data_IF_478735885358
#
_entry.id   IF_478735885358
#
_cell.length_a   1.000
_cell.length_b   1.000
_cell.length_c   1.000
_cell.angle_alpha   90.00
_cell.angle_beta   90.00
_cell.angle_gamma   90.00
#
_symmetry.space_group_name_H-M   'P 1'
#
loop_
_entity.id
_entity.type
_entity.pdbx_description
1 polymer ?
#
# COMPACT_ATOMS: atom_id res chain seq x y z
N UNK A 1 -27.93 -48.90 9.65
CA UNK A 1 -27.97 -48.13 8.09
C UNK A 1 -26.12 -47.52 7.89
N UNK A 2 -25.63 -48.69 7.38
CA UNK A 2 -24.28 -48.35 7.79
C UNK A 2 -23.59 -47.66 6.13
N UNK A 3 -23.54 -46.70 6.03
CA UNK A 3 -22.71 -46.18 4.44
C UNK A 3 -21.54 -46.78 4.34
N UNK A 4 -21.80 -47.97 4.02
CA UNK A 4 -19.31 -48.07 3.24
C UNK A 4 -19.61 -47.01 1.96
N UNK A 5 -19.28 -46.19 2.28
CA UNK A 5 -18.66 -45.11 1.30
C UNK A 5 -17.12 -45.54 0.95
N UNK A 6 -17.41 -46.16 -0.33
CA UNK A 6 -16.00 -46.77 -1.02
C UNK A 6 -15.02 -44.90 -1.25
N UNK A 7 -14.16 -45.15 -0.60
CA UNK A 7 -12.72 -44.05 -0.58
C UNK A 7 -11.92 -45.01 -1.02
N UNK A 8 -12.14 -44.73 -2.46
CA UNK A 8 -10.91 -45.22 -3.61
C UNK A 8 -9.82 -44.60 -3.50
N UNK A 9 -8.88 -45.13 -2.77
CA UNK A 9 -7.39 -44.07 -2.74
C UNK A 9 -7.29 -44.45 -4.37
N UNK A 10 -6.35 -43.68 -4.96
CA UNK A 10 -5.94 -43.37 -6.24
C UNK A 10 -4.48 -43.69 -5.97
N UNK A 11 -4.01 -44.77 -6.74
CA UNK A 11 -2.35 -44.84 -7.03
C UNK A 11 -1.66 -44.66 -8.48
N UNK A 12 -0.59 -43.65 -8.04
CA UNK A 12 0.40 -43.49 -8.95
C UNK A 12 1.25 -44.12 -8.81
N UNK A 13 2.40 -44.98 -9.89
CA UNK A 13 3.19 -45.38 -9.45
C UNK A 13 4.35 -44.54 -11.13
N UNK A 14 5.66 -44.48 -10.14
CA UNK A 14 6.62 -44.38 -11.33
C UNK A 14 7.99 -44.77 -11.25
N UNK A 15 8.71 -44.99 -12.22
CA UNK A 15 10.36 -45.48 -11.97
C UNK A 15 10.80 -43.98 -11.84
N UNK A 16 11.75 -43.82 -11.04
CA UNK A 16 12.61 -42.29 -10.86
C UNK A 16 13.57 -42.27 -11.22
N UNK A 17 14.97 -41.41 -11.43
CA UNK A 17 15.84 -41.07 -11.96
C UNK A 17 16.86 -41.99 -11.72
N UNK A 18 16.82 -42.23 -10.41
CA UNK A 18 17.39 -43.57 -9.58
C UNK A 18 17.00 -44.95 -9.66
N UNK A 19 16.30 -45.31 -10.71
CA UNK A 19 15.83 -46.44 -10.67
C UNK A 19 14.40 -46.94 -10.01
N UNK A 20 14.30 -46.23 -8.97
CA UNK A 20 13.38 -46.64 -8.00
C UNK A 20 11.83 -46.18 -7.89
N UNK A 21 11.17 -47.40 -8.07
CA UNK A 21 9.52 -47.28 -8.00
C UNK A 21 9.22 -46.42 -6.36
N UNK A 22 8.81 -45.53 -7.49
CA UNK A 22 8.00 -44.49 -6.35
C UNK A 22 6.76 -44.36 -6.39
N UNK A 23 5.51 -44.93 -5.43
CA UNK A 23 4.32 -44.76 -5.62
C UNK A 23 3.20 -43.33 -4.72
N UNK A 24 2.36 -42.66 -5.51
CA UNK A 24 1.81 -41.65 -4.78
C UNK A 24 0.36 -42.31 -4.53
N UNK A 25 -0.19 -42.04 -3.56
CA UNK A 25 -1.66 -42.43 -2.83
C UNK A 25 -2.29 -41.02 -2.72
N UNK A 26 -3.44 -40.40 -3.65
CA UNK A 26 -4.56 -39.44 -2.99
C UNK A 26 -5.68 -40.18 -2.80
N UNK A 27 -6.55 -39.01 -1.92
CA UNK A 27 -7.31 -39.46 -2.02
C UNK A 27 -8.38 -39.17 -3.07
N UNK A 28 -10.22 -39.29 -2.81
CA UNK A 28 -11.13 -38.87 -3.27
C UNK A 28 -11.22 -36.92 -3.48
N UNK A 29 -10.64 -36.50 -2.95
CA UNK A 29 -10.31 -35.20 -2.96
C UNK A 29 -9.10 -34.48 -4.27
N UNK A 30 -8.08 -35.35 -4.30
CA UNK A 30 -7.22 -35.42 -5.03
C UNK A 30 -6.26 -35.01 -4.24
N UNK A 31 -6.01 -35.03 -3.00
CA UNK A 31 -4.91 -34.56 -1.71
C UNK A 31 -3.87 -35.85 -1.76
N UNK A 32 -3.05 -35.56 -1.86
CA UNK A 32 -1.60 -36.72 -1.42
C UNK A 32 -1.56 -37.07 0.08
N UNK A 33 -2.16 -38.56 -0.03
CA UNK A 33 -2.46 -38.79 1.00
C UNK A 33 -0.97 -39.18 1.77
N UNK A 34 0.16 -39.69 0.40
CA UNK A 34 0.93 -41.05 1.15
C UNK A 34 1.80 -40.36 -0.25
N UNK A 35 3.26 -40.86 -0.21
CA UNK A 35 4.53 -41.29 -0.99
C UNK A 35 5.33 -42.12 -0.65
N UNK A 36 5.33 -43.13 -0.97
CA UNK A 36 6.35 -44.53 -1.06
C UNK A 36 7.57 -44.06 -1.85
N UNK A 37 8.58 -44.90 -1.41
CA UNK A 37 9.74 -44.62 -2.17
C UNK A 37 10.76 -46.02 -1.37
N UNK A 38 10.85 -46.77 -1.81
CA UNK A 38 11.76 -48.12 -1.56
C UNK A 38 11.19 -48.72 -0.34
N UNK A 39 9.83 -48.72 -0.32
CA UNK A 39 8.93 -49.31 0.74
C UNK A 39 8.75 -48.41 2.21
N UNK A 40 9.49 -47.53 2.21
CA UNK A 40 8.99 -46.07 2.94
C UNK A 40 7.73 -45.57 2.84
N UNK A 41 7.12 -45.36 3.49
CA UNK A 41 6.00 -44.46 3.56
C UNK A 41 6.19 -43.04 3.81
N UNK A 42 5.84 -41.73 3.16
CA UNK A 42 5.45 -40.32 4.03
C UNK A 42 4.11 -40.08 3.75
N UNK A 43 3.60 -40.07 4.86
CA UNK A 43 1.65 -39.44 4.93
C UNK A 43 1.47 -38.35 5.41
N UNK A 44 0.99 -37.79 4.62
CA UNK A 44 0.33 -36.38 4.72
C UNK A 44 -1.08 -36.25 4.75
N UNK A 45 -1.54 -35.64 6.61
CA UNK A 45 -2.86 -35.41 6.64
C UNK A 45 -3.52 -34.09 6.21
N UNK A 46 -4.68 -33.73 6.34
CA UNK A 46 -5.26 -32.48 5.80
C UNK A 46 -6.75 -32.16 6.62
N UNK A 47 -6.73 -30.60 6.64
CA UNK A 47 -8.01 -29.88 7.40
C UNK A 47 -9.27 -30.34 6.26
N UNK A 48 -10.12 -30.12 6.85
CA UNK A 48 -11.42 -29.67 5.90
C UNK A 48 -11.16 -29.05 4.69
N UNK A 49 -10.56 -27.93 5.12
CA UNK A 49 -10.26 -26.57 3.75
C UNK A 49 -9.23 -27.05 2.57
N UNK A 50 -8.53 -28.37 3.07
CA UNK A 50 -7.54 -28.92 2.24
C UNK A 50 -6.59 -28.38 2.44
N UNK A 51 -6.10 -27.81 3.91
CA UNK A 51 -4.62 -27.17 4.18
C UNK A 51 -3.92 -28.67 4.70
N UNK A 52 -2.73 -28.58 4.54
CA UNK A 52 -1.54 -30.23 4.97
C UNK A 52 -1.74 -29.40 6.76
N UNK A 53 -1.98 -30.38 7.58
CA UNK A 53 -1.81 -30.26 9.13
C UNK A 53 -0.79 -31.03 9.37
N UNK A 54 -0.62 -32.06 8.73
CA UNK A 54 0.35 -32.98 9.40
C UNK A 54 1.60 -33.23 8.12
N UNK A 55 2.39 -33.91 8.14
CA UNK A 55 3.68 -34.62 7.54
C UNK A 55 4.51 -35.93 8.55
N UNK A 56 5.18 -37.10 8.04
CA UNK A 56 5.77 -37.39 8.14
C UNK A 56 5.79 -39.46 8.20
N UNK A 57 6.28 -40.06 8.85
CA UNK A 57 5.99 -41.72 9.25
C UNK A 57 5.14 -41.95 10.65
N UNK A 58 5.21 -43.18 10.56
CA UNK A 58 4.64 -44.24 11.46
C UNK A 58 5.76 -43.69 13.09
N UNK A 59 6.63 -43.40 12.94
CA UNK A 59 7.86 -43.60 13.78
C UNK A 59 7.93 -41.86 14.23
N UNK A 60 8.24 -41.46 13.35
CA UNK A 60 8.44 -39.08 13.17
C UNK A 60 7.45 -38.49 12.36
N UNK A 61 6.45 -37.69 13.04
CA UNK A 61 5.72 -36.92 12.35
C UNK A 61 5.46 -34.97 12.88
N UNK A 62 6.05 -34.49 12.26
CA UNK A 62 5.30 -32.94 12.32
C UNK A 62 4.51 -32.62 11.86
N UNK A 63 3.86 -32.06 13.28
CA UNK A 63 1.84 -31.47 13.18
C UNK A 63 2.44 -29.74 12.74
N UNK A 64 1.76 -29.36 12.21
CA UNK A 64 1.53 -27.82 11.82
C UNK A 64 0.26 -27.10 12.86
N UNK A 65 1.04 -26.01 13.26
CA UNK A 65 0.09 -24.82 13.67
C UNK A 65 -0.18 -23.43 12.17
N UNK A 66 -1.03 -23.70 11.74
CA UNK A 66 -1.54 -22.67 10.87
C UNK A 66 -2.70 -21.60 11.44
N UNK A 67 -1.89 -20.49 10.78
CA UNK A 67 -2.73 -19.27 10.59
C UNK A 67 -3.69 -19.20 9.46
N UNK A 68 -4.77 -18.95 9.35
CA UNK A 68 -5.57 -19.04 8.01
C UNK A 68 -5.91 -17.73 8.11
N UNK A 69 -5.83 -16.47 9.13
CA UNK A 69 -6.53 -15.53 8.87
C UNK A 69 -5.29 -14.06 7.98
N UNK A 70 -4.42 -14.85 7.24
CA UNK A 70 -3.37 -13.96 6.14
C UNK A 70 -4.05 -14.22 5.24
N UNK A 71 -3.51 -13.47 3.77
CA UNK A 71 -3.90 -13.64 2.28
C UNK A 71 -4.15 -15.33 1.93
N UNK A 72 -3.52 -16.45 2.46
CA UNK A 72 -3.05 -17.93 2.63
C UNK A 72 -2.58 -18.59 3.51
N UNK A 73 -2.93 -19.49 4.29
CA UNK A 73 -2.66 -20.57 4.88
C UNK A 73 -1.22 -20.58 5.18
N UNK A 74 -0.37 -20.43 6.18
CA UNK A 74 0.96 -20.11 6.83
C UNK A 74 0.58 -21.09 8.06
N UNK A 75 1.81 -21.59 8.09
CA UNK A 75 2.28 -22.18 9.16
C UNK A 75 3.37 -21.42 9.98
N UNK A 76 2.82 -20.92 11.62
CA UNK A 76 3.55 -20.20 12.66
C UNK A 76 4.32 -21.50 13.08
N UNK A 77 3.65 -22.58 13.55
CA UNK A 77 4.90 -23.17 14.28
C UNK A 77 4.82 -25.05 13.87
N UNK A 78 5.80 -25.72 14.13
CA UNK A 78 5.81 -27.20 13.59
C UNK A 78 5.97 -27.78 15.61
N UNK A 79 5.16 -29.21 15.71
CA UNK A 79 5.81 -29.98 16.47
C UNK A 79 5.94 -31.16 16.44
N UNK A 80 6.50 -32.16 16.77
CA UNK A 80 7.06 -33.55 16.91
C UNK A 80 6.52 -33.94 18.40
N UNK A 81 6.82 -34.99 18.83
CA UNK A 81 6.50 -35.68 19.84
C UNK A 81 7.42 -35.40 20.80
N UNK A 82 8.28 -34.46 21.03
CA UNK A 82 8.86 -34.06 22.04
C UNK A 82 8.36 -32.46 22.19
N UNK A 83 7.70 -31.91 21.65
CA UNK A 83 7.10 -30.39 21.90
C UNK A 83 7.29 -29.74 20.43
N UNK A 84 7.18 -28.51 20.71
CA UNK A 84 7.70 -27.29 19.84
C UNK A 84 9.16 -27.54 19.08
N UNK A 85 9.03 -28.29 17.83
CA UNK A 85 10.28 -27.92 17.24
C UNK A 85 10.94 -26.47 16.55
N UNK A 86 9.95 -26.19 15.65
CA UNK A 86 10.18 -24.73 15.34
C UNK A 86 8.99 -23.82 15.03
N UNK A 87 9.35 -22.43 15.28
CA UNK A 87 8.26 -21.28 15.40
C UNK A 87 8.94 -20.31 14.35
N UNK A 88 8.01 -19.77 13.46
CA UNK A 88 7.63 -18.85 12.44
C UNK A 88 7.23 -17.11 12.88
N UNK A 89 8.59 -16.28 12.73
CA UNK A 89 7.71 -14.89 12.75
C UNK A 89 7.34 -14.14 11.64
N UNK A 90 6.48 -13.72 11.50
CA UNK A 90 5.52 -13.20 10.02
C UNK A 90 5.96 -11.07 10.62
N UNK A 91 6.15 -10.76 9.51
CA UNK A 91 5.86 -9.46 9.68
C UNK A 91 4.92 -9.43 8.12
N UNK A 92 5.37 -8.55 7.28
CA UNK A 92 4.43 -8.77 5.98
C UNK A 92 4.70 -10.20 5.33
N UNK A 93 5.93 -10.01 4.92
CA UNK A 93 6.20 -11.56 4.78
C UNK A 93 7.13 -12.71 5.98
N UNK A 94 7.73 -13.49 6.04
CA UNK A 94 8.29 -14.70 6.71
C UNK A 94 9.64 -13.74 7.06
N UNK A 95 9.41 -13.66 8.58
CA UNK A 95 10.65 -12.58 8.52
C UNK A 95 12.11 -13.55 9.40
N UNK A 96 11.52 -14.65 10.24
CA UNK A 96 12.60 -15.55 10.84
C UNK A 96 12.14 -17.06 11.39
N UNK A 97 12.85 -17.78 11.41
CA UNK A 97 12.49 -19.03 12.36
C UNK A 97 13.67 -19.43 13.42
N UNK A 98 12.51 -20.05 14.20
CA UNK A 98 13.58 -19.96 15.68
C UNK A 98 12.96 -21.83 15.79
N UNK A 99 14.44 -22.40 15.73
CA UNK A 99 14.49 -23.52 16.45
C UNK A 99 15.76 -24.09 18.17
N UNK A 100 14.93 -24.15 18.69
CA UNK A 100 15.03 -24.17 20.05
C UNK A 100 15.98 -23.19 20.53
N UNK A 101 17.02 -22.80 20.75
CA UNK A 101 17.82 -20.86 20.76
C UNK A 101 18.09 -20.60 19.29
N UNK A 102 18.12 -21.63 18.37
CA UNK A 102 18.99 -20.71 17.10
C UNK A 102 17.48 -20.72 16.30
N UNK A 103 17.81 -18.88 15.98
CA UNK A 103 17.02 -17.70 14.92
C UNK A 103 17.80 -17.33 14.18
N UNK A 104 16.82 -17.81 12.90
CA UNK A 104 17.46 -17.54 11.79
C UNK A 104 16.50 -16.37 10.94
N UNK A 105 16.84 -15.54 10.14
CA UNK A 105 16.46 -14.42 9.41
C UNK A 105 16.45 -14.37 7.90
N UNK A 106 15.54 -14.82 6.90
CA UNK A 106 15.59 -15.24 6.16
C UNK A 106 15.68 -13.32 4.67
N UNK A 107 16.18 -13.83 4.10
CA UNK A 107 16.52 -13.07 2.98
C UNK A 107 15.95 -13.26 1.78
N UNK A 108 15.69 -12.40 1.25
CA UNK A 108 14.28 -12.71 0.26
C UNK A 108 15.25 -12.43 -1.74
N UNK A 109 14.82 -12.69 -2.77
CA UNK A 109 14.78 -11.76 -3.83
C UNK A 109 13.29 -11.08 -4.11
N UNK A 110 13.07 -10.46 -5.08
CA UNK A 110 12.08 -9.92 -5.90
C UNK A 110 10.55 -10.77 -6.23
N UNK A 111 10.91 -11.95 -5.84
CA UNK A 111 9.74 -12.70 -6.43
C UNK A 111 9.05 -13.68 -5.05
N UNK A 112 10.51 -13.33 -3.85
CA UNK A 112 10.30 -14.04 -2.17
C UNK A 112 10.47 -15.17 -1.86
N UNK A 113 11.75 -15.43 -2.90
CA UNK A 113 12.79 -16.56 -2.89
C UNK A 113 13.48 -16.65 -1.58
N UNK A 114 13.88 -17.70 -0.94
CA UNK A 114 14.75 -17.62 -0.15
C UNK A 114 16.26 -17.25 -0.38
N UNK A 115 17.03 -16.19 -0.46
CA UNK A 115 18.45 -16.39 -1.35
C UNK A 115 19.66 -16.62 -0.27
N UNK A 116 18.89 -16.52 1.14
CA UNK A 116 20.14 -16.57 2.50
C UNK A 116 19.64 -16.55 3.61
N UNK A 117 19.85 -17.50 4.57
CA UNK A 117 19.66 -17.37 5.44
C UNK A 117 20.60 -16.39 6.79
N UNK A 118 20.52 -15.55 7.86
CA UNK A 118 21.65 -14.82 8.60
C UNK A 118 21.28 -15.27 10.28
N UNK A 119 21.84 -15.61 10.94
CA UNK A 119 22.08 -16.05 12.51
C UNK A 119 21.63 -14.63 13.19
N UNK A 120 21.68 -14.69 14.56
CA UNK A 120 21.51 -13.56 15.29
C UNK A 120 22.63 -12.49 15.40
N UNK A 121 23.89 -12.55 14.97
CA UNK A 121 25.06 -12.05 14.60
C UNK A 121 24.70 -11.04 13.30
N UNK A 122 23.62 -11.74 12.54
CA UNK A 122 23.95 -11.18 10.88
C UNK A 122 24.95 -11.64 9.71
N UNK A 123 25.83 -12.80 10.64
CA UNK A 123 26.44 -13.48 9.99
C UNK A 123 25.47 -14.34 8.55
N UNK A 124 25.27 -14.58 7.68
CA UNK A 124 24.83 -15.10 6.55
C UNK A 124 25.42 -16.97 6.87
N UNK A 125 24.27 -17.41 7.60
CA UNK A 125 25.05 -18.88 7.72
C UNK A 125 24.15 -20.05 6.43
N UNK A 126 23.16 -19.80 5.74
CA UNK A 126 22.66 -20.20 4.25
C UNK A 126 22.62 -19.66 3.33
N UNK A 127 23.01 -20.30 2.05
CA UNK A 127 22.79 -19.30 0.87
C UNK A 127 22.12 -20.17 -0.69
N UNK A 128 21.63 -19.90 -1.42
CA UNK A 128 20.40 -20.37 -1.81
C UNK A 128 20.61 -20.13 -4.09
N UNK A 129 20.63 -20.55 -4.37
CA UNK A 129 20.96 -20.26 -5.66
C UNK A 129 20.27 -20.88 -6.81
N UNK A 130 18.67 -20.44 -7.38
CA UNK A 130 17.65 -20.94 -8.31
C UNK A 130 17.85 -20.88 -9.58
N UNK A 131 17.66 -22.09 -10.42
CA UNK A 131 16.91 -21.16 -11.42
C UNK A 131 15.51 -21.04 -11.83
N UNK A 132 14.94 -20.06 -13.23
CA UNK A 132 14.01 -20.05 -13.11
C UNK A 132 13.03 -20.77 -12.70
N UNK A 133 12.80 -21.66 -12.67
CA UNK A 133 11.33 -22.80 -12.38
C UNK A 133 11.69 -22.79 -10.50
N UNK A 134 12.68 -22.94 -10.02
CA UNK A 134 13.15 -22.91 -9.01
C UNK A 134 13.86 -24.16 -8.44
N UNK A 135 14.14 -24.62 -9.10
CA UNK A 135 15.46 -25.67 -9.00
C UNK A 135 16.83 -25.33 -8.27
N UNK A 136 17.54 -26.21 -7.50
CA UNK A 136 18.48 -25.35 -6.32
C UNK A 136 19.83 -25.63 -7.07
N UNK A 137 20.49 -24.49 -7.87
CA UNK A 137 21.75 -24.72 -8.58
C UNK A 137 23.15 -25.16 -7.51
N UNK A 138 22.47 -24.45 -6.72
CA UNK A 138 23.81 -24.56 -5.51
C UNK A 138 23.12 -24.01 -4.04
N UNK A 139 23.75 -24.87 -3.11
CA UNK A 139 22.89 -24.31 -1.50
C UNK A 139 24.40 -24.50 -0.59
N UNK A 140 24.21 -23.77 0.37
CA UNK A 140 25.49 -23.94 1.48
C UNK A 140 24.29 -23.55 3.33
N UNK A 141 25.31 -24.05 3.63
CA UNK A 141 24.26 -24.47 5.03
C UNK A 141 24.06 -25.53 5.56
N UNK A 142 23.50 -25.87 6.57
CA UNK A 142 23.03 -27.38 7.39
C UNK A 142 21.68 -26.80 8.05
N UNK A 143 21.12 -25.54 7.98
CA UNK A 143 19.94 -24.84 8.50
C UNK A 143 18.79 -26.07 8.24
N UNK A 144 17.78 -26.31 8.98
CA UNK A 144 16.83 -27.31 8.30
C UNK A 144 15.63 -26.36 8.07
N UNK A 145 15.57 -25.79 6.88
CA UNK A 145 15.07 -24.55 5.95
C UNK A 145 14.05 -25.40 5.14
N UNK A 146 12.61 -25.48 5.19
CA UNK A 146 11.54 -25.41 4.69
C UNK A 146 11.47 -24.66 3.40
N UNK A 147 10.95 -23.05 3.71
CA UNK A 147 11.08 -22.20 2.85
C UNK A 147 11.85 -21.66 2.55
N UNK A 148 11.68 -21.90 0.45
CA UNK A 148 12.56 -21.79 -0.61
C UNK A 148 12.44 -20.73 -1.35
N UNK A 149 12.52 -21.45 -2.49
CA UNK A 149 11.41 -20.55 -3.74
C UNK A 149 10.21 -20.12 -3.63
N UNK A 150 10.23 -18.92 -4.22
CA UNK A 150 8.88 -18.06 -3.95
C UNK A 150 8.50 -17.96 -2.36
N UNK A 151 9.15 -18.55 -1.24
CA UNK A 151 8.96 -18.47 0.09
C UNK A 151 7.83 -20.03 0.72
N UNK A 152 7.53 -20.76 -0.57
CA UNK A 152 6.75 -22.33 -0.26
C UNK A 152 7.44 -23.33 0.14
N UNK A 153 6.86 -24.04 0.61
CA UNK A 153 7.21 -25.43 1.75
C UNK A 153 7.83 -26.10 0.94
N UNK A 154 9.07 -26.02 0.61
CA UNK A 154 9.84 -27.22 0.28
C UNK A 154 9.63 -28.99 0.94
N UNK A 155 9.27 -29.67 0.10
CA UNK A 155 9.41 -31.50 1.07
C UNK A 155 10.46 -31.88 0.54
N UNK A 156 11.50 -32.12 0.69
CA UNK A 156 12.89 -32.79 0.70
C UNK A 156 12.35 -34.50 0.41
N UNK A 157 10.92 -35.36 0.82
CA UNK A 157 10.77 -36.80 0.32
C UNK A 157 9.77 -35.94 -0.73
N UNK A 158 9.30 -35.48 -1.45
CA UNK A 158 8.90 -35.75 -2.69
C UNK A 158 9.75 -34.78 -4.08
N UNK A 159 10.35 -34.07 -3.26
CA UNK A 159 11.46 -33.13 -4.23
C UNK A 159 10.66 -32.05 -4.82
N UNK A 160 9.62 -31.36 -4.42
CA UNK A 160 8.68 -30.71 -4.68
C UNK A 160 8.38 -29.32 -3.56
N UNK A 161 7.59 -28.60 -4.04
CA UNK A 161 7.22 -27.58 -3.15
C UNK A 161 5.67 -27.54 -2.86
N UNK A 162 5.18 -27.69 -1.74
CA UNK A 162 3.89 -28.01 -1.59
C UNK A 162 3.44 -26.08 -1.55
N UNK A 163 2.33 -25.99 -2.12
CA UNK A 163 1.52 -24.96 -2.56
C UNK A 163 0.69 -24.74 -1.80
N UNK A 164 -0.08 -25.21 -0.99
CA UNK A 164 -1.75 -25.75 -0.18
C UNK A 164 -1.82 -26.48 -1.04
N UNK A 165 -2.70 -26.14 -2.16
CA UNK A 165 -3.95 -26.73 -2.79
C UNK A 165 -3.50 -27.70 -3.50
N UNK A 166 -1.91 -27.56 -4.19
CA UNK A 166 -1.20 -28.38 -5.28
C UNK A 166 0.24 -28.64 -5.03
N UNK A 167 1.07 -29.69 -5.45
CA UNK A 167 2.57 -29.65 -5.51
C UNK A 167 3.23 -29.62 -6.85
N UNK A 168 4.06 -28.41 -6.38
CA UNK A 168 5.18 -27.61 -7.41
C UNK A 168 6.05 -28.95 -7.68
N UNK A 169 6.28 -29.27 -8.85
CA UNK A 169 7.67 -30.01 -9.10
C UNK A 169 8.44 -29.02 -10.13
N UNK A 170 9.37 -28.45 -9.36
CA UNK A 170 10.55 -27.80 -9.80
C UNK A 170 11.29 -28.38 -10.81
N UNK A 171 11.68 -29.57 -11.08
CA UNK A 171 12.41 -29.97 -11.71
C UNK A 171 11.84 -30.00 -13.13
N UNK A 172 10.82 -30.47 -13.15
CA UNK A 172 9.55 -30.13 -14.24
C UNK A 172 8.96 -28.76 -14.96
N UNK A 173 8.90 -28.15 -13.93
CA UNK A 173 8.51 -26.49 -14.34
C UNK A 173 6.70 -26.73 -14.29
N UNK A 174 6.24 -27.61 -13.50
CA UNK A 174 4.94 -27.93 -12.76
C UNK A 174 4.03 -28.31 -12.20
N UNK A 175 2.81 -27.64 -12.05
CA UNK A 175 1.94 -28.78 -11.29
C UNK A 175 1.83 -30.32 -11.00
N UNK A 176 2.24 -31.31 -9.98
CA UNK A 176 1.89 -32.57 -10.26
C UNK A 176 0.05 -33.14 -10.43
N UNK A 177 -0.69 -31.79 -9.85
CA UNK A 177 -2.27 -32.35 -9.72
C UNK A 177 -2.70 -31.52 -10.42
N UNK A 178 -3.55 -31.55 -11.51
CA UNK A 178 -4.83 -30.82 -12.25
C UNK A 178 -5.45 -29.71 -11.40
N UNK A 179 -5.22 -28.60 -12.24
CA UNK A 179 -6.31 -27.44 -11.80
C UNK A 179 -7.60 -27.82 -11.65
N UNK A 180 -8.10 -27.08 -10.82
CA UNK A 180 -9.62 -27.33 -10.32
C UNK A 180 -9.97 -26.34 -11.38
N UNK A 181 -9.78 -25.32 -11.46
CA UNK A 181 -10.14 -24.19 -12.60
C UNK A 181 -10.22 -24.64 -13.89
N UNK A 182 -11.57 -24.04 -14.68
CA UNK A 182 -11.92 -24.67 -15.96
C UNK A 182 -11.20 -23.38 -17.10
N UNK A 183 -10.70 -22.91 -16.59
CA UNK A 183 -9.78 -21.57 -17.15
C UNK A 183 -10.63 -21.12 -18.00
N UNK A 184 -10.31 -20.27 -18.90
CA UNK A 184 -11.41 -19.05 -19.91
C UNK A 184 -10.54 -19.30 -21.18
N UNK A 185 -12.02 -19.56 -22.04
CA UNK A 185 -11.76 -19.77 -23.77
C UNK A 185 -11.20 -18.77 -24.50
N UNK A 186 -10.87 -17.70 -23.64
CA UNK A 186 -10.73 -15.93 -23.68
C UNK A 186 -9.38 -16.17 -24.07
N UNK A 187 -8.58 -17.03 -22.83
CA UNK A 187 -7.25 -17.32 -22.85
C UNK A 187 -6.40 -18.32 -22.25
N UNK A 188 -5.85 -18.80 -24.24
CA UNK A 188 -6.01 -19.98 -23.89
C UNK A 188 -4.88 -20.53 -23.31
N UNK A 189 -4.02 -19.49 -22.39
CA UNK A 189 -2.87 -20.11 -22.00
C UNK A 189 -3.29 -21.09 -20.25
N UNK A 190 -4.40 -20.42 -19.88
CA UNK A 190 -5.46 -20.72 -19.19
C UNK A 190 -5.97 -22.05 -19.08
N UNK A 191 -6.35 -22.81 -20.24
CA UNK A 191 -6.82 -23.83 -20.32
C UNK A 191 -5.74 -25.15 -20.24
N UNK A 192 -4.74 -24.89 -19.81
CA UNK A 192 -3.18 -25.55 -19.78
C UNK A 192 -3.59 -26.32 -17.68
N UNK A 193 -4.01 -26.79 -17.76
CA UNK A 193 -4.22 -27.71 -16.37
C UNK A 193 -3.05 -27.92 -15.24
N UNK A 194 -1.79 -27.70 -16.03
CA UNK A 194 -0.54 -27.82 -14.91
C UNK A 194 0.16 -26.69 -14.68
N UNK A 195 -0.01 -25.99 -15.50
CA UNK A 195 1.25 -24.84 -15.63
C UNK A 195 1.28 -24.09 -14.96
N UNK A 196 2.66 -23.93 -14.28
CA UNK A 196 2.99 -23.22 -13.21
C UNK A 196 3.29 -21.75 -13.50
N UNK A 197 2.88 -20.56 -12.66
CA UNK A 197 2.80 -19.01 -13.10
C UNK A 197 3.02 -18.60 -14.84
N UNK A 198 2.12 -19.17 -15.04
CA UNK A 198 2.01 -19.09 -17.07
C UNK A 198 3.17 -19.48 -17.83
N UNK A 199 4.29 -20.27 -17.06
CA UNK A 199 5.65 -20.43 -17.76
C UNK A 199 6.79 -19.55 -17.79
N UNK A 200 6.11 -18.17 -16.98
CA UNK A 200 6.73 -17.32 -16.60
C UNK A 200 6.54 -16.70 -15.26
N UNK A 201 7.35 -18.17 -14.48
CA UNK A 201 8.02 -18.09 -13.32
C UNK A 201 8.94 -17.21 -12.76
N UNK A 202 9.78 -16.48 -13.81
CA UNK A 202 10.74 -15.52 -13.09
C UNK A 202 10.00 -13.93 -13.44
N UNK A 203 8.51 -13.88 -13.62
CA UNK A 203 7.93 -12.43 -13.16
C UNK A 203 6.74 -12.58 -12.74
N UNK A 204 6.23 -13.98 -12.44
CA UNK A 204 4.92 -14.64 -11.63
C UNK A 204 4.92 -15.78 -10.69
N UNK A 205 4.19 -15.63 -9.23
CA UNK A 205 4.03 -16.74 -8.53
C UNK A 205 2.83 -17.40 -8.11
N UNK A 206 2.54 -18.47 -7.64
CA UNK A 206 1.00 -18.80 -7.62
C UNK A 206 1.33 -19.32 -6.11
N UNK A 207 1.03 -18.49 -5.15
CA UNK A 207 1.03 -18.55 -3.80
C UNK A 207 -0.15 -19.68 -2.81
N UNK A 208 -1.22 -19.74 -3.65
CA UNK A 208 -1.78 -20.68 -3.36
C UNK A 208 -2.15 -22.23 -3.97
N UNK A 209 -1.40 -22.38 -4.82
CA UNK A 209 -1.50 -23.60 -5.65
C UNK A 209 -2.77 -23.28 -6.51
N UNK A 210 -3.16 -22.26 -6.24
CA UNK A 210 -4.69 -21.87 -6.86
C UNK A 210 -4.62 -21.07 -8.16
N UNK A 211 -3.78 -20.54 -8.29
CA UNK A 211 -3.37 -19.12 -8.70
C UNK A 211 -3.35 -19.23 -10.46
N UNK A 212 -4.26 -20.14 -10.94
CA UNK A 212 -4.82 -19.56 -12.00
C UNK A 212 -5.07 -17.87 -12.10
N UNK A 213 -5.19 -17.29 -13.05
CA UNK A 213 -5.87 -15.62 -13.09
C UNK A 213 -6.69 -14.91 -12.79
N UNK A 214 -7.73 -16.17 -11.51
CA UNK A 214 -8.64 -16.22 -11.38
C UNK A 214 -8.59 -15.21 -10.31
N UNK A 215 -7.30 -14.91 -9.36
CA UNK A 215 -6.94 -14.14 -8.30
C UNK A 215 -6.68 -12.92 -9.18
N UNK A 216 -5.64 -12.69 -10.35
CA UNK A 216 -5.46 -11.65 -10.64
C UNK A 216 -7.00 -10.62 -11.92
N UNK A 217 -7.57 -11.73 -11.77
CA UNK A 217 -8.86 -11.41 -12.24
C UNK A 217 -9.97 -10.53 -11.09
N UNK A 218 -9.58 -11.43 -9.92
CA UNK A 218 -10.58 -10.31 -8.81
C UNK A 218 -9.73 -9.36 -8.22
N UNK A 219 -8.53 -9.17 -8.85
CA UNK A 219 -7.57 -8.06 -8.13
C UNK A 219 -7.33 -6.95 -9.43
N UNK A 220 -7.71 -7.52 -10.39
CA UNK A 220 -8.10 -6.61 -11.75
C UNK A 220 -9.81 -5.83 -11.83
N UNK A 221 -10.87 -6.68 -11.20
CA UNK A 221 -11.74 -6.72 -11.19
C UNK A 221 -12.08 -5.54 -9.82
N UNK A 222 -11.15 -6.31 -8.57
CA UNK A 222 -11.56 -4.61 -7.44
C UNK A 222 -10.91 -3.44 -7.76
N UNK A 223 -9.37 -3.94 -8.68
CA UNK A 223 -8.76 -2.51 -9.27
C UNK A 223 -10.00 -1.79 -10.44
N UNK A 224 -10.40 -2.93 -11.38
CA UNK A 224 -11.49 -1.74 -11.79
C UNK A 224 -12.51 -1.43 -11.41
N UNK A 225 -13.34 -2.39 -10.53
CA UNK A 225 -14.51 -1.55 -9.66
C UNK A 225 -14.32 -0.53 -8.87
N UNK A 226 -13.18 -0.29 -8.32
CA UNK A 226 -12.49 0.85 -7.45
C UNK A 226 -11.93 2.17 -8.51
N UNK A 227 -11.26 1.91 -9.49
CA UNK A 227 -11.48 2.54 -10.37
C UNK A 227 -12.78 3.48 -11.38
N UNK A 228 -13.02 2.17 -11.36
CA UNK A 228 -14.96 2.95 -11.91
C UNK A 228 -15.52 3.80 -10.87
N UNK A 229 -15.68 3.55 -9.43
CA UNK A 229 -15.98 4.20 -8.07
C UNK A 229 -15.28 5.53 -8.17
N UNK A 230 -14.07 5.41 -8.75
CA UNK A 230 -13.13 6.64 -8.86
C UNK A 230 -13.77 7.59 -9.80
N UNK A 231 -13.74 6.84 -10.98
CA UNK A 231 -14.10 8.05 -12.36
C UNK A 231 -15.51 8.11 -12.09
N UNK A 232 -16.64 7.24 -11.47
CA UNK A 232 -17.75 8.05 -11.31
C UNK A 232 -18.07 9.15 -10.03
N UNK A 233 -17.23 8.89 -8.85
CA UNK A 233 -16.87 9.88 -7.93
C UNK A 233 -16.17 11.38 -8.96
N UNK A 234 -15.18 11.23 -9.61
CA UNK A 234 -14.74 11.93 -10.37
C UNK A 234 -16.03 12.80 -11.42
N UNK A 235 -16.79 12.19 -11.76
CA UNK A 235 -17.72 12.86 -12.90
C UNK A 235 -19.41 13.38 -12.14
N UNK A 236 -19.16 12.54 -10.44
CA UNK A 236 -20.06 13.40 -9.94
C UNK A 236 -19.63 14.39 -9.83
N UNK A 237 -18.05 14.86 -9.14
CA UNK A 237 -17.95 16.09 -9.35
C UNK A 237 -17.75 16.98 -10.25
N UNK A 238 -17.63 16.56 -11.04
CA UNK A 238 -17.16 17.39 -12.62
C UNK A 238 -18.60 17.83 -12.90
N UNK A 239 -19.88 17.09 -12.80
CA UNK A 239 -21.06 17.36 -12.85
C UNK A 239 -21.79 18.48 -11.96
N UNK A 240 -20.96 18.30 -10.71
CA UNK A 240 -21.99 19.15 -9.66
C UNK A 240 -20.93 20.65 -9.85
N UNK A 241 -20.20 20.40 -10.56
CA UNK A 241 -19.41 21.69 -10.84
C UNK A 241 -19.75 22.27 -12.03
N UNK A 242 -20.11 21.30 -13.52
CA UNK A 242 -20.56 22.23 -14.32
C UNK A 242 -21.97 22.77 -14.21
N UNK A 243 -22.70 22.59 -12.93
CA UNK A 243 -23.94 22.80 -12.99
C UNK A 243 -23.84 23.87 -12.23
N UNK A 244 -22.59 24.18 -11.39
CA UNK A 244 -22.86 25.40 -10.38
C UNK A 244 -21.71 26.45 -11.05
N UNK A 245 -21.01 26.85 -11.99
CA UNK A 245 -20.57 27.82 -12.71
C UNK A 245 -18.99 27.47 -12.36
N UNK A 246 -18.31 28.32 -12.79
CA UNK A 246 -16.47 28.68 -12.90
C UNK A 246 -16.18 28.10 -12.04
N UNK A 247 -16.35 28.68 -10.62
CA UNK A 247 -15.75 28.70 -9.41
C UNK A 247 -15.87 27.07 -9.05
N UNK A 248 -16.47 26.14 -9.21
CA UNK A 248 -16.58 25.17 -8.73
C UNK A 248 -16.14 24.16 -9.59
N UNK A 249 -14.94 24.43 -10.95
CA UNK A 249 -14.47 23.39 -11.56
C UNK A 249 -12.76 23.46 -11.14
N UNK A 250 -12.07 24.82 -10.83
CA UNK A 250 -10.94 24.74 -10.19
C UNK A 250 -11.07 23.73 -8.85
N UNK A 251 -12.00 23.95 -7.96
CA UNK A 251 -11.97 23.18 -6.80
C UNK A 251 -12.07 21.47 -6.98
N UNK A 252 -12.70 20.93 -8.00
CA UNK A 252 -13.06 19.60 -8.02
C UNK A 252 -11.51 19.00 -9.04
N UNK A 253 -11.45 19.84 -9.96
CA UNK A 253 -10.00 19.15 -10.82
C UNK A 253 -9.24 18.69 -10.14
N UNK A 254 -8.34 18.68 -9.12
CA UNK A 254 -7.19 18.83 -8.04
C UNK A 254 -7.34 17.28 -7.12
N UNK A 255 -9.44 17.50 -6.90
CA UNK A 255 -9.23 16.21 -6.23
C UNK A 255 -9.27 15.00 -6.93
N UNK A 256 -9.12 15.31 -8.52
CA UNK A 256 -9.77 14.13 -9.37
C UNK A 256 -8.15 14.09 -9.70
N UNK A 257 -7.22 14.81 -9.69
CA UNK A 257 -5.55 14.69 -9.93
C UNK A 257 -4.70 14.00 -8.62
N UNK A 258 -5.47 14.36 -7.36
CA UNK A 258 -5.54 13.61 -5.87
C UNK A 258 -5.36 12.26 -5.81
N UNK A 259 -6.71 12.16 -6.88
CA UNK A 259 -7.18 10.72 -6.32
C UNK A 259 -6.98 9.46 -7.10
N UNK A 260 -6.11 10.31 -8.57
CA UNK A 260 -5.84 9.11 -9.79
C UNK A 260 -4.44 8.84 -9.41
N UNK A 261 -3.92 9.76 -8.53
CA UNK A 261 -1.84 8.40 -7.53
C UNK A 261 -1.45 9.52 -6.89
N UNK A 262 -1.09 9.13 -5.53
CA UNK A 262 -0.28 9.89 -5.05
C UNK A 262 1.01 9.74 -5.78
N UNK A 263 1.82 9.04 -6.16
CA UNK A 263 2.87 9.51 -6.80
C UNK A 263 3.00 10.11 -8.13
N UNK A 264 1.93 10.39 -8.90
CA UNK A 264 1.77 11.35 -10.24
C UNK A 264 2.63 12.61 -9.53
N UNK A 265 1.76 13.07 -8.27
CA UNK A 265 1.99 14.29 -7.95
C UNK A 265 3.21 14.48 -7.40
N UNK A 266 4.05 13.67 -7.14
CA UNK A 266 5.53 13.52 -6.50
C UNK A 266 6.30 13.49 -8.05
N UNK A 267 5.97 13.39 -9.21
CA UNK A 267 6.41 13.43 -10.64
C UNK A 267 6.63 14.82 -11.08
N UNK A 268 5.57 15.05 -11.08
CA UNK A 268 5.31 16.20 -11.78
C UNK A 268 6.40 17.36 -11.39
N UNK A 269 7.15 17.82 -10.38
CA UNK A 269 7.74 18.67 -10.12
C UNK A 269 8.43 18.34 -8.78
N UNK A 270 9.81 18.44 -9.18
CA UNK A 270 11.06 18.24 -8.12
C UNK A 270 11.17 19.82 -7.22
N UNK A 271 9.89 20.25 -7.65
CA UNK A 271 10.24 21.76 -7.35
C UNK A 271 9.05 22.21 -6.38
N UNK A 272 7.89 21.55 -6.19
CA UNK A 272 6.79 21.50 -5.02
C UNK A 272 6.89 20.65 -3.76
N UNK A 273 7.11 21.34 -2.96
CA UNK A 273 6.53 20.44 -1.64
C UNK A 273 5.25 20.77 -1.24
N UNK A 274 4.87 19.26 -0.64
CA UNK A 274 3.51 19.12 -0.34
C UNK A 274 3.55 19.05 1.30
N UNK A 275 3.44 20.21 2.19
CA UNK A 275 3.18 20.16 3.25
C UNK A 275 1.18 19.67 3.98
N UNK A 276 0.97 18.94 4.61
CA UNK A 276 -0.35 18.99 4.91
C UNK A 276 -0.27 18.55 6.70
N UNK A 277 -0.99 19.12 7.57
CA UNK A 277 -1.13 19.45 9.11
C UNK A 277 -2.71 19.25 9.52
N UNK A 278 -2.30 18.36 9.89
CA UNK A 278 -3.95 17.77 10.15
C UNK A 278 -4.27 18.28 12.02
N UNK A 279 -5.01 19.59 11.71
CA UNK A 279 -5.39 19.85 13.10
C UNK A 279 -6.67 19.32 13.72
N UNK A 280 -7.45 19.21 14.87
CA UNK A 280 -8.07 18.45 14.83
C UNK A 280 -9.81 18.86 13.99
N UNK A 281 -9.34 20.13 13.59
CA UNK A 281 -10.78 21.17 13.04
C UNK A 281 -10.40 21.42 11.39
N UNK A 282 -9.73 21.26 10.85
CA UNK A 282 -9.66 21.54 9.44
C UNK A 282 -7.88 21.01 8.62
N UNK A 283 -8.20 20.66 7.36
CA UNK A 283 -6.93 20.34 6.55
C UNK A 283 -6.28 21.54 6.10
N UNK A 284 -5.25 21.68 6.55
CA UNK A 284 -4.30 23.04 5.20
C UNK A 284 -3.14 21.96 4.57
N UNK A 285 -3.43 22.48 3.35
CA UNK A 285 -2.20 22.13 1.95
C UNK A 285 -1.65 23.69 1.59
N UNK A 286 0.03 23.30 1.36
CA UNK A 286 0.67 24.07 0.84
C UNK A 286 1.20 23.39 -0.48
N UNK A 287 1.42 24.68 -1.45
CA UNK A 287 2.01 24.12 -2.36
C UNK A 287 3.10 25.05 -2.53
N UNK A 288 4.38 24.62 -2.05
CA UNK A 288 5.85 25.71 -2.36
C UNK A 288 6.93 24.84 -2.60
N UNK A 289 7.80 25.57 -2.97
CA UNK A 289 9.24 25.25 -3.25
C UNK A 289 10.12 25.54 -2.05
N UNK A 290 9.50 25.63 -1.02
CA UNK A 290 10.58 25.80 0.15
C UNK A 290 9.39 25.19 0.97
N UNK A 291 9.65 25.06 2.28
CA UNK A 291 8.93 24.49 3.14
C UNK A 291 8.37 25.95 4.02
N UNK A 292 7.14 25.72 4.51
CA UNK A 292 6.28 26.92 4.99
C UNK A 292 7.25 27.08 6.35
N UNK A 293 7.01 28.26 6.60
CA UNK A 293 7.43 28.75 8.16
C UNK A 293 6.50 28.53 9.30
N UNK A 294 7.18 28.45 10.97
CA UNK A 294 5.91 28.00 11.70
C UNK A 294 5.05 28.74 11.76
N UNK A 295 5.31 30.00 11.76
CA UNK A 295 4.21 31.24 11.29
C UNK A 295 3.11 31.11 11.05
N UNK A 296 3.24 30.55 9.53
CA UNK A 296 2.55 30.41 8.56
C UNK A 296 1.52 29.63 8.80
N UNK A 297 1.96 28.40 9.36
CA UNK A 297 1.78 26.96 9.86
C UNK A 297 0.20 27.56 10.40
N UNK A 298 0.71 28.15 11.72
CA UNK A 298 -0.03 28.82 12.78
C UNK A 298 -1.49 29.67 12.76
N UNK A 299 -0.39 30.53 11.56
CA UNK A 299 -2.01 30.88 11.16
C UNK A 299 -2.95 30.50 9.85
N UNK A 300 -2.32 29.63 9.52
CA UNK A 300 -3.68 29.16 8.49
C UNK A 300 -4.51 27.82 9.16
N UNK A 301 -3.88 27.61 10.10
CA UNK A 301 -4.25 26.35 11.48
C UNK A 301 -5.54 27.26 11.71
N UNK A 302 -5.56 28.14 12.29
CA UNK A 302 -6.54 29.46 12.70
C UNK A 302 -7.62 29.89 12.00
N UNK A 303 -7.17 30.37 10.86
CA UNK A 303 -7.91 30.48 9.66
C UNK A 303 -9.05 29.70 8.95
N UNK A 304 -8.51 28.28 9.39
CA UNK A 304 -9.13 26.55 8.98
C UNK A 304 -10.44 26.75 9.81
N UNK A 305 -10.45 27.74 10.23
CA UNK A 305 -12.19 27.34 11.92
C UNK A 305 -13.01 28.60 11.39
N UNK A 306 -12.98 29.48 10.63
CA UNK A 306 -13.54 30.52 10.06
C UNK A 306 -13.81 30.06 8.15
N UNK A 307 -15.21 29.73 8.36
CA UNK A 307 -16.01 29.67 7.15
C UNK A 307 -15.47 31.18 6.41
N UNK A 308 -15.40 30.70 4.88
CA UNK A 308 -15.52 32.50 3.95
C UNK A 308 -14.35 32.57 3.46
N UNK A 309 -14.13 33.82 2.33
CA UNK A 309 -12.79 33.90 1.46
C UNK A 309 -11.69 34.20 2.05
N UNK A 310 -10.48 34.22 2.25
CA UNK A 310 -9.75 35.75 2.28
C UNK A 310 -8.50 35.50 1.73
N UNK A 311 -7.91 36.75 2.24
CA UNK A 311 -6.85 36.99 1.24
C UNK A 311 -5.56 37.10 2.83
N UNK A 312 -4.35 36.38 2.56
CA UNK A 312 -3.42 35.98 3.93
C UNK A 312 -2.12 37.04 2.95
N UNK A 313 -1.63 37.99 3.75
CA UNK A 313 -0.25 39.12 3.34
C UNK A 313 0.76 38.53 4.32
N UNK A 314 2.09 37.83 3.43
CA UNK A 314 3.04 37.07 4.18
C UNK A 314 4.31 38.31 3.94
N UNK A 315 5.13 38.03 5.09
CA UNK A 315 6.42 38.71 4.92
C UNK A 315 7.31 38.17 5.17
N UNK A 316 8.64 38.26 4.29
CA UNK A 316 9.94 37.98 4.66
C UNK A 316 10.35 36.91 3.64
N UNK A 317 11.69 36.53 3.53
CA UNK A 317 12.49 35.77 2.45
C UNK A 317 11.90 34.04 2.18
N UNK A 318 10.53 34.43 2.20
CA UNK A 318 10.21 32.65 1.79
C UNK A 318 10.01 32.88 0.39
N UNK A 319 9.69 31.26 -0.34
CA UNK A 319 10.10 30.96 -2.06
C UNK A 319 8.47 31.77 -2.67
N UNK A 320 9.07 32.38 -3.79
CA UNK A 320 7.72 33.02 -4.81
C UNK A 320 6.96 32.05 -4.95
N UNK A 321 5.24 32.20 -5.20
CA UNK A 321 4.54 31.50 -5.80
C UNK A 321 3.89 29.93 -4.68
N UNK A 322 3.54 30.25 -3.66
CA UNK A 322 2.39 29.67 -2.57
C UNK A 322 1.01 29.84 -2.85
N UNK A 323 0.33 29.11 -3.17
CA UNK A 323 -1.32 28.81 -2.79
C UNK A 323 -1.56 27.91 -1.50
N UNK A 324 -2.35 28.05 -0.19
CA UNK A 324 -2.92 27.50 0.72
C UNK A 324 -3.88 27.56 0.61
N UNK A 325 -4.22 26.31 0.67
CA UNK A 325 -5.66 25.54 0.19
C UNK A 325 -6.13 25.45 2.13
N UNK A 326 -6.81 26.18 2.33
CA UNK A 326 -7.68 25.86 3.93
C UNK A 326 -8.90 25.49 4.34
N UNK A 327 -9.47 24.42 4.72
CA UNK A 327 -10.99 23.79 4.64
C UNK A 327 -11.26 23.82 3.17
N UNK A 328 -10.66 23.53 2.42
CA UNK A 328 -10.84 23.74 0.91
C UNK A 328 -11.06 24.72 0.19
N UNK A 329 -10.81 26.04 0.49
CA UNK A 329 -10.63 27.23 -0.14
C UNK A 329 -9.31 27.63 -0.48
N UNK A 330 -9.28 28.26 -1.35
CA UNK A 330 -8.06 28.66 -2.26
C UNK A 330 -7.93 30.11 -1.36
N UNK A 331 -6.82 30.12 -0.99
CA UNK A 331 -6.06 31.70 0.00
C UNK A 331 -4.80 31.75 -0.87
N UNK A 332 -4.74 32.99 -1.73
CA UNK A 332 -3.70 33.51 -2.49
C UNK A 332 -2.98 34.37 -1.14
N UNK A 333 -2.08 33.64 -1.02
CA UNK A 333 -0.86 34.13 -0.52
C UNK A 333 -0.19 35.56 -1.26
N UNK A 334 -0.05 36.87 -0.65
CA UNK A 334 1.12 37.73 -1.29
C UNK A 334 1.61 38.13 -0.29
N UNK A 335 3.13 38.58 -1.16
CA UNK A 335 4.46 39.00 -0.78
C UNK A 335 4.42 40.62 -0.13
N UNK A 336 4.35 41.00 1.01
CA UNK A 336 4.81 42.58 1.41
C UNK A 336 6.38 42.50 1.06
N UNK A 337 6.77 43.48 0.32
CA UNK A 337 8.56 43.65 0.23
C UNK A 337 8.80 44.40 1.45
N UNK A 338 7.92 45.10 2.33
CA UNK A 338 8.10 45.99 2.87
C UNK A 338 7.24 46.26 4.19
N UNK A 339 7.26 46.58 5.42
CA UNK A 339 6.35 46.67 6.65
C UNK A 339 6.31 48.17 6.45
N UNK A 340 5.24 49.27 5.79
CA UNK A 340 4.50 50.32 5.58
C UNK A 340 3.45 49.95 5.41
N UNK A 341 2.91 50.95 6.07
CA UNK A 341 1.55 51.80 6.25
C UNK A 341 0.87 51.82 4.21
N UNK A 342 1.69 51.86 3.61
CA UNK A 342 1.38 51.71 2.10
C UNK A 342 1.13 50.85 1.85
N UNK A 343 2.42 49.48 1.94
CA UNK A 343 2.05 48.78 2.01
C UNK A 343 1.00 47.77 2.26
N UNK A 344 0.42 47.85 2.85
CA UNK A 344 -0.35 47.47 4.01
C UNK A 344 -2.10 47.63 3.00
N UNK A 345 -2.07 49.22 2.78
CA UNK A 345 -3.21 49.54 1.98
C UNK A 345 -2.98 48.98 0.66
N UNK A 346 -2.04 48.45 -0.42
CA UNK A 346 -1.64 48.39 -1.68
C UNK A 346 -2.18 47.03 -1.45
N UNK A 347 -1.68 46.03 -0.41
CA UNK A 347 -2.00 44.66 -0.09
C UNK A 347 -3.96 44.34 -0.58
N UNK A 348 -4.46 45.34 0.72
CA UNK A 348 -5.86 45.44 0.69
C UNK A 348 -6.65 45.65 -0.60
N UNK A 349 -6.06 46.77 -1.45
CA UNK A 349 -6.33 47.48 -2.91
C UNK A 349 -6.31 45.65 -3.87
N UNK A 350 -4.64 45.38 -3.80
CA UNK A 350 -4.71 44.02 -4.82
C UNK A 350 -5.63 43.06 -4.71
N UNK A 351 -6.14 42.98 -3.25
CA UNK A 351 -6.98 42.29 -2.86
C UNK A 351 -8.26 42.06 -3.68
N UNK A 352 -8.94 43.40 -3.26
CA UNK A 352 -10.22 43.73 -3.76
C UNK A 352 -10.40 43.49 -5.41
N UNK A 353 -9.56 43.76 -6.18
CA UNK A 353 -8.96 43.81 -7.77
C UNK A 353 -9.31 42.73 -8.29
N UNK A 354 -8.19 41.39 -7.43
CA UNK A 354 -8.57 40.51 -7.80
C UNK A 354 -9.91 39.62 -7.56
N UNK A 355 -10.16 39.92 -6.41
CA UNK A 355 -12.17 39.11 -6.38
C UNK A 355 -12.97 39.74 -6.78
N UNK A 356 -12.53 40.76 -7.55
CA UNK A 356 -13.44 41.42 -8.70
C UNK A 356 -13.55 41.00 -10.24
N UNK A 357 -11.85 40.54 -9.77
CA UNK A 357 -12.09 39.77 -11.24
C UNK A 357 -12.51 38.06 -11.76
N UNK A 358 -12.67 37.80 -10.69
CA UNK A 358 -13.11 36.45 -10.33
C UNK A 358 -14.11 35.76 -9.59
N UNK A 359 -14.92 36.81 -8.91
CA UNK A 359 -15.85 36.23 -8.01
C UNK A 359 -16.62 37.48 -7.74
N UNK A 360 -17.71 37.94 -8.52
CA UNK A 360 -18.57 38.66 -8.68
C UNK A 360 -19.52 38.74 -7.43
N UNK A 361 -19.96 39.12 -6.00
CA UNK A 361 -21.08 39.27 -5.07
C UNK A 361 -20.60 38.22 -3.65
N UNK A 362 -19.33 37.77 -3.37
CA UNK A 362 -19.22 37.31 -2.28
C UNK A 362 -18.25 38.05 -1.27
N UNK A 363 -18.60 38.10 0.07
CA UNK A 363 -18.18 39.14 0.89
C UNK A 363 -16.56 38.53 1.32
N UNK A 364 -15.81 39.65 1.87
CA UNK A 364 -14.23 39.59 2.02
C UNK A 364 -13.90 39.55 3.20
N UNK A 365 -12.79 38.72 3.85
CA UNK A 365 -12.34 38.77 4.79
C UNK A 365 -10.92 38.99 4.25
N UNK A 366 -9.74 39.27 5.41
CA UNK A 366 -8.16 39.94 5.07
C UNK A 366 -7.84 39.42 6.28
N UNK A 367 -6.55 38.73 6.22
CA UNK A 367 -5.80 38.70 7.38
C UNK A 367 -4.40 38.98 6.81
N UNK A 368 -3.98 39.94 7.97
CA UNK A 368 -2.82 40.19 7.86
C UNK A 368 -1.54 40.20 9.05
N UNK A 369 -0.71 39.47 8.64
CA UNK A 369 0.24 38.19 9.97
C UNK A 369 0.88 39.46 10.17
N UNK A 370 1.31 40.62 11.08
CA UNK A 370 1.98 41.27 12.24
C UNK A 370 3.42 40.98 12.91
N UNK A 371 3.45 39.53 12.88
CA UNK A 371 5.02 39.09 12.51
C UNK A 371 5.76 38.92 11.45
N UNK A 372 5.49 39.95 10.50
CA UNK A 372 6.15 40.21 9.46
C UNK A 372 6.83 41.48 9.67
N UNK A 373 6.58 42.47 11.11
CA UNK A 373 7.48 43.24 10.82
C UNK A 373 6.25 44.86 11.11
N UNK A 374 5.13 44.38 10.81
CA UNK A 374 3.89 45.34 10.72
C UNK A 374 3.47 45.91 12.04
N UNK A 375 3.14 47.10 11.74
CA UNK A 375 3.34 47.41 13.58
C UNK A 375 1.49 48.18 13.58
N UNK A 376 0.66 47.91 14.73
CA UNK A 376 -0.73 48.28 14.72
C UNK A 376 -0.37 49.37 14.07
N UNK A 377 0.37 50.78 14.58
CA UNK A 377 0.30 52.18 13.83
C UNK A 377 0.21 51.79 12.51
N UNK A 378 0.76 51.12 11.90
CA UNK A 378 1.07 51.02 10.42
C UNK A 378 0.11 50.32 9.40
N UNK A 379 -0.80 49.80 10.13
CA UNK A 379 -1.73 48.50 10.12
C UNK A 379 -3.53 49.45 10.04
N UNK A 380 -3.23 50.53 11.08
CA UNK A 380 -4.29 51.55 11.03
C UNK A 380 -4.04 52.60 10.34
N UNK A 381 -3.37 52.93 10.05
CA UNK A 381 -2.77 53.85 8.78
C UNK A 381 -3.03 53.12 7.43
N UNK A 382 -2.38 52.66 7.61
CA UNK A 382 -3.13 51.63 5.98
C UNK A 382 -4.26 51.64 5.43
N UNK A 383 -5.17 51.13 6.66
CA UNK A 383 -6.88 50.82 6.51
C UNK A 383 -7.30 52.15 6.44
N UNK A 384 -7.07 53.21 7.19
CA UNK A 384 -7.29 54.57 7.10
C UNK A 384 -7.36 55.35 5.82
N UNK A 385 -6.57 54.31 5.09
CA UNK A 385 -5.79 55.00 3.62
C UNK A 385 -6.68 53.97 2.40
N UNK A 386 -7.31 53.31 2.53
CA UNK A 386 -7.92 52.14 1.62
C UNK A 386 -9.52 52.98 1.62
N UNK A 387 -9.30 53.23 -0.57
CA UNK A 387 -11.11 53.76 -0.78
C UNK A 387 -11.89 53.57 -0.35
N UNK A 388 -13.26 54.42 0.14
CA UNK A 388 -14.17 53.60 0.96
C UNK A 388 -14.63 52.86 -0.79
N UNK A 389 -14.81 53.50 -1.93
CA UNK A 389 -15.91 52.53 -2.69
C UNK A 389 -15.26 51.40 -2.36
N UNK A 390 -13.83 50.61 -2.26
CA UNK A 390 -13.37 49.97 -2.13
C UNK A 390 -13.73 48.97 -1.18
N UNK A 391 -14.26 49.57 0.18
CA UNK A 391 -14.36 48.94 1.75
C UNK A 391 -16.13 47.99 1.49
N UNK A 392 -16.72 48.50 0.90
CA UNK A 392 -18.20 48.25 0.68
C UNK A 392 -18.42 46.79 0.53
N UNK A 393 -17.37 45.46 0.28
CA UNK A 393 -17.64 43.94 0.25
C UNK A 393 -16.34 43.59 1.46
N UNK A 394 -15.79 44.57 2.20
CA UNK A 394 -15.28 43.23 3.81
C UNK A 394 -16.06 43.50 4.59
N UNK A 395 -15.88 42.13 4.90
CA UNK A 395 -16.60 42.03 6.27
C UNK A 395 -16.21 41.96 7.47
N UNK A 396 -14.92 41.75 7.41
CA UNK A 396 -14.14 41.69 8.59
C UNK A 396 -12.67 41.59 8.42
N UNK A 397 -11.42 42.56 8.74
CA UNK A 397 -10.06 42.56 8.73
C UNK A 397 -9.54 41.96 10.20
N UNK A 398 -8.75 40.99 10.06
CA UNK A 398 -8.24 40.56 10.95
C UNK A 398 -6.78 40.80 10.91
N UNK A 399 -5.82 41.18 11.83
CA UNK A 399 -4.71 41.39 12.54
C UNK A 399 -3.80 40.79 12.96
N UNK A 400 -3.08 39.39 12.84
CA UNK A 400 -2.29 38.99 14.07
C UNK A 400 -1.21 39.56 14.44
N UNK A 401 -1.03 39.97 15.30
CA UNK A 401 0.13 41.05 16.00
C UNK A 401 1.49 39.85 16.51
N UNK A 402 2.67 40.79 16.63
CA UNK A 402 4.19 40.14 16.67
C UNK A 402 4.34 38.56 17.42
N UNK A 403 3.24 38.70 18.60
CA UNK A 403 3.05 38.39 20.10
C UNK A 403 2.07 36.93 19.51
N UNK A 404 1.35 36.82 18.79
CA UNK A 404 -0.02 35.94 17.82
C UNK A 404 -1.51 36.51 18.47
N UNK A 405 -1.69 37.43 19.10
CA UNK A 405 -2.92 37.70 19.70
C UNK A 405 -3.40 38.47 18.51
N UNK A 406 -4.74 38.17 18.45
CA UNK A 406 -5.80 38.38 17.41
C UNK A 406 -7.04 39.37 17.44
N UNK A 407 -6.28 40.36 16.30
CA UNK A 407 -7.93 41.56 16.57
C UNK A 407 -8.46 41.62 15.45
N UNK A 408 -9.74 41.59 15.33
CA UNK A 408 -10.42 41.57 14.17
C UNK A 408 -11.51 43.32 14.12
N UNK A 409 -11.09 43.46 13.26
CA UNK A 409 -11.98 45.13 12.79
C UNK A 409 -13.59 44.50 12.01
N UNK A 410 -14.76 44.50 12.29
CA UNK A 410 -16.02 44.15 11.57
C UNK A 410 -15.74 45.60 10.75
N UNK A 411 -16.08 45.43 9.42
CA UNK A 411 -16.16 46.48 8.49
C UNK A 411 -17.53 46.88 8.21
#
# INVERSE_FOLDING_TARGET
MSFFGCSSILTLSQTNENGQLETYHYNSRQELIGHTVNGQTTHYTYNAEGIRTQQGNATQSTTYLIDQNRDYAQVVAEYESAGLKKSYSYGDDLVSQTEGTATHYYHYDGLGSTRALSDTSGTLTDTYAYDAFGDVLSQTGTTDNTYRFTGEQYDASLDQYYLRARYYDQGVGRFTQQDSWMGDNSDPITLHKYLYANSDPVNHTDPSGQFGLASLSISMNLHSSLAMGQFDAGLNLINTSLNRGENYSDYNGWAVLASLSPLAIAKVSNSIKVVSNMSANGKVAYLASKPPLAHEIDTASYIAEKLGVGIYIRGGESSPGADAFISGVKWELKRSKKATARSVKSSIDDAIDQMEAHNTGSPIRIVIDGRIGVTDEMFQEGISKVQSTKRNRITEIMFIRADGEIISWPF
#
